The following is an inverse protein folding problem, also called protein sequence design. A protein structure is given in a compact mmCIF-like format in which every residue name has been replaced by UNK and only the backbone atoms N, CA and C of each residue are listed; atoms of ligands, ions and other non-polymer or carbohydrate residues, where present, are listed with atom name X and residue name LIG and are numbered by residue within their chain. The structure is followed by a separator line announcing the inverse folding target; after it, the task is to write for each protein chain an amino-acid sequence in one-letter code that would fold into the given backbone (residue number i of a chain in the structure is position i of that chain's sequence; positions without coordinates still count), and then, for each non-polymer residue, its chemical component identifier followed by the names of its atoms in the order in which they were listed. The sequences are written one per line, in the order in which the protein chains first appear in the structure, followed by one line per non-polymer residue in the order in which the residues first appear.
data_IF_971291753748
#
_entry.id   IF_971291753748
#
_cell.length_a   1.000
_cell.length_b   1.000
_cell.length_c   1.000
_cell.angle_alpha   90.00
_cell.angle_beta   90.00
_cell.angle_gamma   90.00
#
_symmetry.space_group_name_H-M   'P 1'
#
loop_
_entity.id
_entity.type
_entity.pdbx_description
1 polymer ?
#
# COMPACT_ATOMS: atom_id res chain seq x y z
N UNK A 1 -28.76 13.32 8.94
CA UNK A 1 -28.35 14.47 10.79
C UNK A 1 -26.73 13.71 10.97
N UNK A 2 -26.04 14.75 10.45
CA UNK A 2 -24.15 14.65 10.64
C UNK A 2 -24.40 15.11 12.22
N UNK A 3 -23.65 14.21 12.98
CA UNK A 3 -23.08 14.03 14.03
C UNK A 3 -21.51 14.15 13.80
N UNK A 4 -20.58 15.01 13.57
CA UNK A 4 -19.60 15.74 13.12
C UNK A 4 -19.02 15.54 14.98
N UNK A 5 -18.58 14.56 15.33
CA UNK A 5 -17.70 15.13 16.80
C UNK A 5 -16.30 15.57 16.36
N UNK A 6 -16.58 17.02 16.37
CA UNK A 6 -15.66 17.98 17.11
C UNK A 6 -14.90 17.08 18.01
N UNK A 7 -13.92 17.13 17.96
CA UNK A 7 -12.87 17.03 19.10
C UNK A 7 -13.05 18.60 19.73
N UNK A 8 -13.27 18.76 20.78
CA UNK A 8 -13.40 20.38 21.01
C UNK A 8 -12.14 20.51 20.89
N UNK A 9 -12.00 22.24 20.48
CA UNK A 9 -10.57 22.80 21.41
C UNK A 9 -9.54 22.59 22.51
N UNK A 10 -10.40 22.14 23.66
CA UNK A 10 -10.06 22.07 24.87
C UNK A 10 -9.25 20.71 24.83
N UNK A 11 -9.89 19.62 24.19
CA UNK A 11 -9.23 18.75 24.18
C UNK A 11 -7.90 18.14 23.48
N UNK A 12 -7.64 18.78 22.28
CA UNK A 12 -6.44 19.18 21.67
C UNK A 12 -5.47 20.06 22.83
N UNK A 13 -6.05 20.96 23.27
CA UNK A 13 -5.19 21.83 23.85
C UNK A 13 -4.79 20.91 25.72
N UNK A 14 -5.69 20.10 25.87
CA UNK A 14 -5.51 18.85 27.13
C UNK A 14 -4.23 18.11 26.50
N UNK A 15 -4.24 17.56 25.59
CA UNK A 15 -3.55 16.56 25.41
C UNK A 15 -1.92 17.34 24.93
N UNK A 16 -1.68 18.67 23.97
CA UNK A 16 -0.40 19.66 24.25
C UNK A 16 -0.28 19.60 26.00
N UNK A 17 -0.67 20.10 26.71
CA UNK A 17 -0.94 20.41 28.04
C UNK A 17 -0.23 18.97 28.76
N UNK A 18 -1.29 17.89 28.47
CA UNK A 18 -0.67 16.91 29.08
C UNK A 18 0.45 16.40 28.47
N UNK A 19 1.49 16.29 27.46
CA UNK A 19 2.30 16.25 26.77
C UNK A 19 3.57 16.90 27.23
N UNK A 20 3.32 18.14 27.29
CA UNK A 20 4.51 19.32 28.24
C UNK A 20 4.54 19.26 29.62
N UNK A 21 3.37 18.88 30.32
CA UNK A 21 3.28 18.44 31.60
C UNK A 21 3.95 17.56 32.32
N UNK A 22 3.82 16.48 31.47
CA UNK A 22 4.73 15.34 31.62
C UNK A 22 6.29 15.09 31.20
N UNK A 23 6.82 16.57 30.32
CA UNK A 23 8.26 16.40 30.56
C UNK A 23 9.16 16.66 31.38
N UNK A 24 9.56 15.54 32.35
CA UNK A 24 10.39 15.72 33.49
C UNK A 24 11.21 16.90 33.45
N UNK A 25 11.19 17.80 34.38
CA UNK A 25 11.95 18.91 34.90
C UNK A 25 13.54 17.93 35.43
N UNK A 26 13.70 17.19 34.32
CA UNK A 26 15.69 16.97 34.57
C UNK A 26 16.33 18.20 34.68
N UNK A 27 16.89 18.25 35.78
CA UNK A 27 17.77 19.46 35.54
C UNK A 27 19.46 18.99 34.61
N UNK A 28 18.58 19.95 33.63
CA UNK A 28 19.97 19.66 32.66
C UNK A 28 21.52 19.62 32.94
N UNK A 29 22.31 18.74 32.71
CA UNK A 29 23.88 18.57 32.70
C UNK A 29 24.44 18.85 31.47
N UNK A 30 25.64 19.87 31.70
CA UNK A 30 26.28 19.88 30.69
C UNK A 30 27.50 19.51 31.04
N UNK A 31 27.01 18.22 30.23
CA UNK A 31 28.36 17.28 30.17
C UNK A 31 29.75 17.47 29.38
N UNK A 32 29.95 18.45 28.36
CA UNK A 32 31.24 18.67 27.63
C UNK A 32 31.61 19.71 28.99
N UNK A 33 30.87 20.98 30.28
CA UNK A 33 31.66 21.22 31.06
C UNK A 33 32.53 20.31 32.11
N UNK A 34 31.69 18.98 32.64
CA UNK A 34 31.59 17.92 33.41
C UNK A 34 32.99 17.32 32.78
N UNK A 35 33.42 16.98 31.22
CA UNK A 35 34.49 15.84 30.69
C UNK A 35 35.48 16.81 30.83
N UNK A 36 35.22 18.27 31.06
CA UNK A 36 36.49 19.69 31.40
C UNK A 36 36.60 19.29 33.12
N UNK A 37 35.80 19.41 33.57
CA UNK A 37 36.30 19.05 35.16
C UNK A 37 37.06 17.74 35.03
N UNK A 38 36.76 16.86 35.01
CA UNK A 38 37.33 15.38 35.35
C UNK A 38 38.53 15.45 34.14
N UNK A 39 38.70 15.76 33.56
CA UNK A 39 39.83 16.14 32.59
C UNK A 39 40.84 16.99 33.28
N UNK A 40 40.78 17.73 34.21
CA UNK A 40 42.00 18.04 35.18
C UNK A 40 41.54 18.35 36.08
N UNK A 41 40.79 17.00 36.56
CA UNK A 41 41.00 15.98 37.94
C UNK A 41 42.40 15.26 37.81
N UNK A 42 43.33 14.93 38.09
CA UNK A 42 44.36 13.72 37.65
C UNK A 42 44.17 12.36 39.06
N UNK A 43 43.22 12.86 39.59
CA UNK A 43 42.69 11.64 40.49
C UNK A 43 41.94 10.44 40.15
N UNK A 44 40.92 10.98 39.48
CA UNK A 44 39.42 10.06 39.09
C UNK A 44 40.47 9.14 37.98
N UNK A 45 39.67 7.88 38.02
CA UNK A 45 39.55 6.79 37.09
C UNK A 45 38.52 6.59 36.16
N UNK A 46 38.79 6.24 35.09
CA UNK A 46 37.77 5.95 34.49
C UNK A 46 37.74 6.96 33.08
N UNK A 47 38.67 7.25 32.85
CA UNK A 47 38.79 8.43 31.42
C UNK A 47 39.14 7.49 30.52
N UNK A 48 38.97 7.58 29.33
CA UNK A 48 38.47 6.98 27.96
C UNK A 48 38.33 7.52 26.77
N UNK A 49 39.53 7.12 26.09
CA UNK A 49 39.52 7.64 24.45
C UNK A 49 38.56 7.44 23.81
N UNK A 50 38.71 7.88 22.31
CA UNK A 50 37.48 7.46 21.19
C UNK A 50 36.86 6.54 20.71
N UNK A 51 38.04 5.66 21.17
CA UNK A 51 37.75 3.88 21.26
C UNK A 51 37.60 3.34 22.27
N UNK A 52 36.99 3.35 23.18
CA UNK A 52 36.54 3.26 24.67
C UNK A 52 37.77 2.48 25.61
N UNK A 53 39.14 2.55 25.29
CA UNK A 53 39.98 2.13 26.05
C UNK A 53 40.30 3.39 26.60
N UNK A 54 40.66 2.65 28.50
CA UNK A 54 41.23 3.43 29.42
C UNK A 54 42.19 4.14 29.31
N UNK A 55 42.06 5.17 29.72
CA UNK A 55 43.09 6.28 29.71
C UNK A 55 43.93 5.86 30.98
N UNK A 56 45.40 6.75 31.63
CA UNK A 56 45.97 7.17 32.74
C UNK A 56 44.94 7.95 33.42
N UNK A 57 45.26 8.07 34.95
CA UNK A 57 44.53 9.01 35.39
C UNK A 57 44.94 10.64 35.30
N UNK A 58 46.31 10.47 35.01
CA UNK A 58 46.79 11.37 35.10
C UNK A 58 46.59 12.21 33.44
N UNK A 59 45.36 11.51 32.69
CA UNK A 59 45.58 11.86 31.43
C UNK A 59 44.23 13.43 31.25
N UNK A 60 44.70 14.03 30.15
CA UNK A 60 44.00 15.34 30.22
C UNK A 60 43.14 15.56 29.02
N UNK A 61 43.53 14.04 28.13
CA UNK A 61 43.29 14.58 26.69
C UNK A 61 41.97 13.47 26.63
N UNK A 62 41.08 13.05 27.33
CA UNK A 62 40.35 12.14 27.30
C UNK A 62 38.73 12.83 27.16
N UNK A 63 38.29 11.84 25.90
CA UNK A 63 37.24 12.20 25.08
C UNK A 63 36.27 11.26 25.77
N UNK A 64 36.10 10.43 26.31
CA UNK A 64 35.03 10.27 26.88
C UNK A 64 35.58 9.54 28.23
N UNK A 65 34.41 9.14 28.78
CA UNK A 65 34.36 8.51 30.32
C UNK A 65 33.07 7.13 30.45
N UNK A 66 33.84 6.86 31.74
CA UNK A 66 33.20 5.51 31.71
C UNK A 66 31.64 6.15 32.61
N UNK A 67 30.70 5.39 32.34
CA UNK A 67 29.44 4.92 32.86
C UNK A 67 29.03 5.44 34.19
N UNK A 68 30.21 5.30 35.23
CA UNK A 68 30.20 4.73 36.67
C UNK A 68 30.72 6.20 36.54
N UNK A 69 31.55 6.62 36.47
CA UNK A 69 32.27 7.77 36.29
C UNK A 69 31.66 8.74 36.23
N UNK A 70 30.89 8.88 34.88
CA UNK A 70 29.71 9.97 33.89
C UNK A 70 28.28 9.75 35.40
N UNK A 71 28.00 9.28 36.01
CA UNK A 71 26.87 9.17 36.68
C UNK A 71 27.39 9.87 37.87
N UNK A 72 28.16 9.65 38.57
CA UNK A 72 29.19 10.10 39.57
C UNK A 72 29.46 11.40 39.58
N UNK A 73 29.72 12.06 38.90
CA UNK A 73 30.33 13.55 38.63
C UNK A 73 29.95 14.28 37.54
N UNK A 74 29.19 14.06 36.84
CA UNK A 74 28.05 14.61 36.35
C UNK A 74 26.79 14.37 36.19
N UNK A 75 26.51 13.38 37.27
CA UNK A 75 24.94 12.86 36.83
C UNK A 75 24.14 12.20 35.99
N UNK A 76 22.69 12.18 36.45
CA UNK A 76 22.12 11.43 35.63
C UNK A 76 21.02 12.68 35.13
N UNK A 77 21.30 13.88 34.54
CA UNK A 77 20.47 14.40 34.13
C UNK A 77 20.88 14.53 31.96
N UNK A 78 19.86 15.05 31.34
CA UNK A 78 20.14 15.10 30.23
C UNK A 78 20.72 16.66 29.82
N UNK A 79 21.19 16.26 28.61
CA UNK A 79 22.37 17.31 27.99
C UNK A 79 21.05 18.64 27.96
N UNK A 80 21.57 19.95 27.95
CA UNK A 80 20.99 21.03 27.86
C UNK A 80 20.24 20.96 26.31
N UNK A 81 19.36 21.33 26.10
CA UNK A 81 18.32 21.59 24.65
C UNK A 81 19.30 22.30 23.72
N UNK A 82 19.97 22.18 22.51
CA UNK A 82 20.88 22.52 21.78
C UNK A 82 20.19 22.74 20.39
N UNK A 83 19.10 23.92 20.29
CA UNK A 83 18.52 24.48 19.05
C UNK A 83 19.39 24.06 17.57
N UNK A 84 20.47 23.88 17.88
CA UNK A 84 21.77 23.90 16.66
C UNK A 84 21.27 22.30 16.17
N UNK A 85 21.89 21.24 17.05
CA UNK A 85 21.54 19.87 17.26
C UNK A 85 20.46 19.35 16.72
N UNK A 86 18.90 20.44 17.19
CA UNK A 86 17.71 20.03 16.86
C UNK A 86 17.45 20.48 15.85
N UNK A 87 18.04 21.58 15.09
CA UNK A 87 17.75 21.97 13.83
C UNK A 87 18.04 20.91 12.66
N UNK A 88 19.24 20.96 13.31
CA UNK A 88 19.79 19.92 12.28
C UNK A 88 19.61 18.35 11.75
N UNK A 89 19.04 17.33 13.33
CA UNK A 89 18.11 16.51 13.03
C UNK A 89 17.03 16.77 12.46
N UNK A 90 16.12 17.59 13.04
CA UNK A 90 15.26 17.88 12.44
C UNK A 90 15.18 18.22 10.66
N UNK A 91 16.23 18.93 10.31
CA UNK A 91 15.60 18.97 8.25
C UNK A 91 16.63 18.17 8.22
N UNK A 92 17.29 16.72 8.61
CA UNK A 92 18.27 15.79 8.08
C UNK A 92 16.98 14.64 7.56
N UNK A 93 16.42 14.32 9.30
CA UNK A 93 15.76 13.04 8.70
C UNK A 93 14.48 13.19 9.07
N UNK A 94 14.09 14.54 9.86
CA UNK A 94 12.33 14.02 10.43
C UNK A 94 11.33 14.93 9.17
N UNK A 95 12.20 16.13 8.81
CA UNK A 95 11.34 16.97 8.10
C UNK A 95 11.48 15.71 6.75
N UNK A 96 12.22 15.45 6.12
CA UNK A 96 11.80 14.51 4.82
C UNK A 96 11.11 13.14 5.03
N UNK A 97 10.88 12.55 6.35
CA UNK A 97 10.03 11.59 6.99
C UNK A 97 8.93 12.54 7.18
N UNK A 98 8.56 13.28 7.53
CA UNK A 98 7.23 14.20 7.08
C UNK A 98 6.79 14.19 5.98
N UNK A 99 7.17 14.94 5.19
CA UNK A 99 7.28 14.97 3.29
C UNK A 99 6.48 13.72 2.81
N UNK A 100 7.27 12.31 3.01
CA UNK A 100 7.14 11.47 2.54
C UNK A 100 5.31 11.14 3.53
N UNK A 101 5.49 11.48 4.60
CA UNK A 101 3.96 10.79 5.13
C UNK A 101 2.83 11.85 4.69
N UNK A 102 3.06 13.01 4.27
CA UNK A 102 1.47 13.53 3.96
C UNK A 102 1.83 13.05 2.39
N UNK A 103 1.99 12.49 2.02
CA UNK A 103 2.00 11.92 0.37
C UNK A 103 1.09 10.58 0.68
N UNK A 104 1.08 10.01 1.45
CA UNK A 104 0.28 8.74 1.76
C UNK A 104 -0.88 8.69 1.50
N UNK A 105 -1.26 8.11 0.73
CA UNK A 105 -2.60 8.17 0.54
C UNK A 105 -3.58 7.54 1.56
N UNK A 106 -4.29 8.13 2.03
CA UNK A 106 -5.33 7.61 3.28
C UNK A 106 -6.75 6.49 2.98
N UNK A 107 -6.76 6.91 1.86
CA UNK A 107 -7.89 6.10 1.02
C UNK A 107 -9.23 5.70 1.61
N UNK A 108 -9.74 5.85 2.98
CA UNK A 108 -10.47 5.44 4.18
C UNK A 108 -11.48 6.54 3.93
N UNK A 109 -13.11 6.29 4.29
CA UNK A 109 -14.16 7.40 4.50
C UNK A 109 -14.14 8.32 5.57
N UNK A 110 -13.49 7.69 6.89
CA UNK A 110 -13.27 8.24 8.22
C UNK A 110 -12.27 8.58 8.44
N UNK A 111 -12.00 9.48 9.28
CA UNK A 111 -10.82 10.09 8.83
C UNK A 111 -10.37 9.45 10.52
N UNK A 112 -10.68 8.35 11.50
CA UNK A 112 -10.14 7.85 12.34
C UNK A 112 -9.50 6.32 11.25
N UNK A 113 -9.80 5.91 10.86
CA UNK A 113 -9.94 4.89 9.44
C UNK A 113 -8.58 5.26 9.32
N UNK A 114 -9.08 6.61 8.48
CA UNK A 114 -7.28 7.00 7.70
C UNK A 114 -6.19 7.32 8.69
N UNK A 115 -6.34 7.49 10.19
CA UNK A 115 -5.19 7.41 10.84
C UNK A 115 -4.71 6.46 11.40
N UNK A 116 -5.83 5.05 11.89
CA UNK A 116 -5.72 4.02 11.82
C UNK A 116 -4.36 3.05 11.05
N UNK A 117 -5.19 3.23 9.46
CA UNK A 117 -4.28 3.08 8.41
C UNK A 117 -2.68 3.49 8.20
N UNK A 118 -2.64 5.12 8.49
CA UNK A 118 -1.55 5.91 8.39
C UNK A 118 -0.57 5.04 9.93
N UNK A 119 -1.28 4.97 11.04
CA UNK A 119 -0.50 4.50 12.07
C UNK A 119 0.35 2.85 11.55
N UNK A 120 -0.64 2.07 11.13
CA UNK A 120 -0.60 0.80 10.66
C UNK A 120 0.95 1.11 9.48
N UNK A 121 0.55 1.49 8.73
CA UNK A 121 1.86 1.77 7.95
C UNK A 121 2.72 2.15 8.61
N UNK A 122 3.34 3.01 9.38
CA UNK A 122 4.43 3.62 9.76
C UNK A 122 4.65 2.37 10.70
N UNK A 123 4.32 1.64 11.79
CA UNK A 123 4.12 0.83 12.65
C UNK A 123 4.68 -1.05 11.57
N UNK A 124 4.18 -0.48 10.78
CA UNK A 124 4.32 -2.34 9.82
C UNK A 124 4.96 -2.13 8.35
N UNK A 125 6.05 -1.84 8.45
CA UNK A 125 6.82 -1.80 6.97
C UNK A 125 6.59 -2.91 6.19
N UNK A 126 6.76 -3.80 7.10
CA UNK A 126 7.00 -5.06 6.11
C UNK A 126 5.18 -5.45 5.30
N UNK A 127 4.41 -5.12 6.13
CA UNK A 127 3.11 -5.08 5.71
C UNK A 127 2.33 -4.26 4.98
N UNK A 128 2.90 -2.68 4.63
CA UNK A 128 2.85 -1.69 3.74
C UNK A 128 3.54 -2.46 2.22
N UNK A 129 4.75 -3.18 2.60
CA UNK A 129 5.65 -3.60 1.35
C UNK A 129 4.66 -4.61 0.87
N UNK A 130 4.23 -5.39 1.81
CA UNK A 130 3.79 -6.43 1.43
C UNK A 130 1.99 -6.55 0.55
N UNK A 131 1.92 -5.41 0.98
CA UNK A 131 0.11 -5.25 0.42
C UNK A 131 0.71 -4.60 -1.27
N UNK A 132 1.24 -4.07 -0.93
CA UNK A 132 1.65 -3.01 -2.46
C UNK A 132 2.29 -3.98 -3.43
N UNK A 133 3.28 -4.86 -2.81
CA UNK A 133 3.74 -5.79 -3.86
C UNK A 133 3.06 -7.04 -4.21
N UNK A 134 1.91 -7.38 -3.61
CA UNK A 134 0.40 -8.10 -3.73
C UNK A 134 -0.36 -7.23 -4.72
N UNK A 135 -0.77 -6.06 -4.55
CA UNK A 135 -1.57 -5.03 -5.37
C UNK A 135 -0.93 -5.40 -6.93
N UNK A 136 0.59 -5.36 -6.77
CA UNK A 136 1.51 -5.83 -8.12
C UNK A 136 1.10 -6.57 -8.92
N UNK A 137 1.58 -7.93 -7.81
CA UNK A 137 1.10 -9.25 -8.40
C UNK A 137 0.23 -9.40 -9.05
N UNK A 138 -0.92 -9.07 -8.27
CA UNK A 138 -1.83 -8.93 -8.71
C UNK A 138 -2.79 -8.22 -10.12
N UNK A 139 -2.30 -7.77 -10.18
CA UNK A 139 -2.40 -6.78 -11.42
C UNK A 139 -1.83 -7.58 -12.90
N UNK A 140 -0.16 -8.22 -12.50
CA UNK A 140 -0.02 -9.16 -13.27
C UNK A 140 -0.55 -10.19 -13.94
N UNK A 141 -0.59 -11.32 -12.64
CA UNK A 141 -1.65 -11.84 -12.87
C UNK A 141 -2.60 -11.75 -13.44
N UNK A 142 -3.88 -10.80 -13.17
CA UNK A 142 -4.87 -10.81 -14.29
C UNK A 142 -4.81 -10.24 -15.33
N UNK A 143 -3.48 -9.43 -15.50
CA UNK A 143 -3.31 -9.42 -16.90
C UNK A 143 -2.67 -10.68 -17.91
N UNK A 144 -2.18 -11.28 -17.42
CA UNK A 144 -1.53 -12.93 -18.03
C UNK A 144 -2.78 -13.70 -18.57
N UNK A 145 -4.00 -13.63 -17.36
CA UNK A 145 -5.22 -14.90 -16.95
C UNK A 145 -6.21 -14.15 -17.86
N UNK A 146 -6.08 -12.98 -18.35
CA UNK A 146 -7.07 -12.49 -19.92
C UNK A 146 -6.52 -12.27 -20.99
N UNK A 147 -5.16 -12.33 -21.20
CA UNK A 147 -4.31 -12.22 -22.65
C UNK A 147 -4.20 -13.56 -23.55
N UNK A 148 -4.89 -14.82 -22.37
CA UNK A 148 -5.25 -16.07 -23.36
C UNK A 148 -6.13 -15.91 -24.19
N UNK A 149 -7.55 -15.00 -24.05
CA UNK A 149 -8.73 -14.96 -24.50
C UNK A 149 -8.63 -13.96 -25.72
N UNK A 150 -8.90 -14.81 -27.00
CA UNK A 150 -9.39 -13.94 -27.86
C UNK A 150 -10.85 -13.23 -28.24
N UNK A 151 -11.54 -13.40 -27.32
CA UNK A 151 -12.72 -12.20 -27.04
C UNK A 151 -12.65 -10.71 -26.93
N UNK A 152 -13.97 -10.04 -27.13
CA UNK A 152 -13.56 -8.99 -27.70
C UNK A 152 -14.39 -8.45 -26.17
N UNK A 153 -13.71 -7.49 -25.51
CA UNK A 153 -13.89 -6.86 -24.16
C UNK A 153 -12.88 -7.59 -22.74
N UNK A 154 -12.36 -8.79 -23.43
CA UNK A 154 -11.03 -9.59 -21.87
C UNK A 154 -10.39 -8.74 -21.66
N UNK A 155 -9.71 -7.87 -22.69
CA UNK A 155 -8.56 -6.80 -21.68
C UNK A 155 -9.25 -5.70 -20.86
N UNK A 156 -10.59 -5.31 -21.41
CA UNK A 156 -11.19 -4.08 -20.60
C UNK A 156 -11.32 -4.71 -19.35
N UNK A 157 -11.74 -6.29 -19.30
CA UNK A 157 -12.29 -6.83 -17.94
C UNK A 157 -11.32 -7.02 -17.11
N UNK A 158 -9.77 -7.72 -17.69
CA UNK A 158 -8.55 -7.23 -16.56
C UNK A 158 -8.37 -6.05 -16.30
N UNK A 159 -8.61 -5.18 -16.76
CA UNK A 159 -8.08 -3.64 -16.57
C UNK A 159 -9.17 -3.10 -15.87
N UNK A 160 -10.50 -3.47 -15.93
CA UNK A 160 -11.78 -3.67 -14.59
C UNK A 160 -11.42 -4.21 -13.48
N UNK A 161 -10.99 -5.06 -13.44
CA UNK A 161 -11.18 -6.03 -12.11
C UNK A 161 -10.02 -5.98 -11.67
N UNK A 162 -8.55 -5.46 -11.98
CA UNK A 162 -7.50 -5.06 -11.51
C UNK A 162 -7.69 -3.68 -10.89
N UNK A 163 -8.42 -2.66 -11.22
CA UNK A 163 -8.69 -1.58 -10.15
C UNK A 163 -9.61 -1.91 -9.34
N UNK A 164 -10.37 -2.79 -9.21
CA UNK A 164 -11.06 -3.08 -8.11
C UNK A 164 -10.94 -3.87 -6.91
N UNK A 165 -9.59 -3.92 -6.92
CA UNK A 165 -8.58 -5.09 -5.85
C UNK A 165 -9.26 -4.73 -4.32
N UNK A 166 -9.86 -3.48 -3.99
CA UNK A 166 -9.75 -3.11 -2.95
C UNK A 166 -11.47 -2.63 -2.36
N UNK A 167 -12.00 -2.94 -3.52
CA UNK A 167 -13.93 -3.18 -3.18
C UNK A 167 -14.08 -4.19 -3.11
N UNK A 168 -15.54 -4.03 -2.28
CA UNK A 168 -16.14 -5.50 -1.95
C UNK A 168 -17.03 -6.25 -3.42
N UNK A 169 -16.10 -6.40 -4.31
CA UNK A 169 -16.36 -7.22 -5.55
C UNK A 169 -17.35 -8.11 -5.56
N UNK A 170 -18.38 -7.75 -5.95
CA UNK A 170 -19.47 -9.24 -6.00
C UNK A 170 -19.53 -9.18 -7.44
N UNK A 171 -19.92 -10.80 -7.94
CA UNK A 171 -20.21 -11.13 -9.48
C UNK A 171 -20.95 -12.25 -9.11
N UNK A 172 -22.84 -11.67 -9.86
CA UNK A 172 -23.52 -12.76 -9.91
C UNK A 172 -23.07 -13.64 -11.01
N UNK A 173 -23.28 -14.87 -10.74
CA UNK A 173 -23.01 -16.05 -11.25
C UNK A 173 -24.44 -16.66 -11.64
N UNK A 174 -25.16 -15.94 -11.79
CA UNK A 174 -26.56 -16.49 -12.57
C UNK A 174 -26.60 -16.44 -14.01
N UNK A 175 -26.85 -17.87 -14.62
CA UNK A 175 -26.12 -18.00 -15.20
C UNK A 175 -26.40 -16.77 -16.83
N UNK A 176 -27.12 -15.84 -16.77
CA UNK A 176 -27.57 -15.08 -17.93
C UNK A 176 -27.39 -13.95 -18.02
N UNK A 177 -26.98 -13.46 -16.50
CA UNK A 177 -26.40 -12.03 -16.30
C UNK A 177 -24.99 -11.78 -17.00
N UNK A 178 -24.23 -12.49 -16.25
CA UNK A 178 -22.91 -12.29 -16.82
C UNK A 178 -22.54 -12.77 -18.09
N UNK A 179 -23.25 -13.96 -19.08
CA UNK A 179 -22.72 -14.10 -20.37
C UNK A 179 -23.61 -13.24 -21.02
N UNK A 180 -24.17 -12.90 -20.87
CA UNK A 180 -25.65 -11.73 -21.02
C UNK A 180 -24.15 -10.16 -21.46
N UNK A 181 -23.41 -9.83 -20.09
CA UNK A 181 -22.64 -8.61 -19.98
C UNK A 181 -21.65 -9.17 -20.79
N UNK A 182 -21.14 -10.53 -21.18
CA UNK A 182 -19.87 -10.58 -22.31
C UNK A 182 -20.03 -10.79 -23.82
N UNK A 183 -21.32 -11.70 -24.19
CA UNK A 183 -21.72 -11.80 -25.14
C UNK A 183 -22.41 -10.91 -25.94
N UNK A 184 -23.57 -9.73 -25.38
CA UNK A 184 -23.92 -8.80 -26.08
C UNK A 184 -22.95 -7.71 -25.93
N UNK A 185 -23.71 -7.24 -28.08
CA UNK A 185 -22.45 -5.98 -28.49
C UNK A 185 -23.19 -4.70 -27.80
N UNK A 186 -23.92 -4.84 -27.76
CA UNK A 186 -24.99 -3.38 -26.63
C UNK A 186 -23.80 -3.28 -25.17
N UNK A 187 -23.31 -3.99 -24.71
CA UNK A 187 -22.59 -4.04 -23.39
C UNK A 187 -21.08 -4.02 -24.04
N UNK A 188 -20.93 -3.06 -25.09
CA UNK A 188 -19.32 -3.34 -25.23
C UNK A 188 -19.18 -1.70 -24.54
N UNK A 189 -19.77 -1.29 -24.67
CA UNK A 189 -20.45 0.43 -23.80
C UNK A 189 -20.00 0.32 -22.95
N UNK A 190 -20.70 -0.47 -21.89
CA UNK A 190 -20.34 -0.99 -20.54
C UNK A 190 -19.20 -1.08 -20.55
N UNK A 191 -18.08 -1.95 -21.12
CA UNK A 191 -16.87 -2.34 -20.71
C UNK A 191 -16.29 -1.32 -21.14
N UNK A 192 -16.36 -0.20 -22.13
CA UNK A 192 -15.36 0.61 -22.57
C UNK A 192 -16.03 1.83 -21.73
N UNK A 193 -16.80 2.19 -21.20
CA UNK A 193 -16.95 3.76 -20.46
C UNK A 193 -16.45 3.52 -18.85
N UNK A 194 -16.57 2.15 -18.47
CA UNK A 194 -16.21 1.36 -17.17
C UNK A 194 -14.83 1.55 -17.04
N UNK A 195 -14.33 1.39 -17.64
CA UNK A 195 -12.46 1.48 -17.81
C UNK A 195 -12.82 3.26 -17.97
N UNK A 196 -12.78 3.68 -18.99
CA UNK A 196 -12.62 5.43 -19.07
C UNK A 196 -12.83 5.59 -17.48
N UNK A 197 -14.01 5.18 -16.83
CA UNK A 197 -14.46 6.26 -15.70
C UNK A 197 -13.32 5.67 -14.72
N UNK A 198 -12.85 4.50 -14.44
CA UNK A 198 -12.05 4.07 -13.30
C UNK A 198 -10.87 4.34 -13.48
N UNK A 199 -10.42 5.15 -15.20
CA UNK A 199 -8.48 5.10 -15.09
C UNK A 199 -8.82 6.76 -15.56
N UNK A 200 -9.99 7.25 -15.29
CA UNK A 200 -9.84 9.06 -15.71
C UNK A 200 -9.55 9.16 -14.22
N UNK A 201 -8.27 9.75 -13.74
CA UNK A 201 -8.33 10.64 -12.61
C UNK A 201 -7.46 12.28 -12.64
N UNK A 202 -8.02 12.91 -12.17
CA UNK A 202 -7.44 13.97 -11.76
C UNK A 202 -6.36 13.32 -11.05
N UNK A 203 -5.27 13.98 -11.56
CA UNK A 203 -3.59 13.81 -11.12
C UNK A 203 -3.35 13.50 -9.93
N UNK A 204 -3.07 11.63 -9.89
CA UNK A 204 -2.98 11.71 -8.36
C UNK A 204 -1.16 12.00 -8.03
N UNK A 205 -0.22 12.55 -9.19
CA UNK A 205 0.62 13.20 -9.09
C UNK A 205 0.56 14.62 -9.04
N UNK A 206 0.37 14.93 -8.07
CA UNK A 206 0.09 16.38 -7.88
C UNK A 206 1.71 16.72 -7.84
N UNK A 207 2.01 18.66 -8.04
CA UNK A 207 3.08 19.04 -8.26
C UNK A 207 4.38 19.24 -7.33
N UNK A 208 2.89 18.87 -5.75
CA UNK A 208 3.84 18.98 -4.53
C UNK A 208 3.92 17.36 -4.35
N UNK A 209 3.67 16.49 -4.95
CA UNK A 209 3.81 15.26 -4.31
C UNK A 209 5.33 14.95 -5.35
N UNK A 210 5.22 15.17 -6.43
CA UNK A 210 6.56 15.11 -7.12
C UNK A 210 8.03 16.11 -6.38
N UNK A 211 7.32 17.13 -5.96
CA UNK A 211 8.66 17.90 -5.69
C UNK A 211 8.95 17.92 -4.25
N UNK A 212 7.85 16.95 -3.31
CA UNK A 212 8.54 16.37 -1.96
C UNK A 212 8.92 15.47 -1.94
N UNK A 213 9.21 14.22 -2.68
CA UNK A 213 9.38 13.04 -3.18
C UNK A 213 11.10 13.39 -3.85
N UNK A 214 10.96 14.39 -4.54
CA UNK A 214 12.87 14.79 -5.29
C UNK A 214 13.24 15.37 -4.06
N UNK A 215 12.61 16.36 -3.54
CA UNK A 215 13.37 17.07 -2.08
C UNK A 215 14.17 16.01 -1.18
N UNK A 216 13.00 14.81 -1.00
CA UNK A 216 13.70 13.94 -0.12
C UNK A 216 14.53 12.93 -0.65
N UNK A 217 15.04 12.50 -1.90
CA UNK A 217 15.86 12.06 -3.07
C UNK A 217 17.25 12.91 -2.88
N UNK A 218 16.66 14.15 -2.92
CA UNK A 218 18.12 15.15 -2.79
C UNK A 218 18.81 15.35 -1.34
N UNK A 219 17.78 15.47 -0.86
CA UNK A 219 18.46 15.89 0.66
C UNK A 219 18.79 14.37 1.29
N UNK A 220 18.59 13.18 0.88
CA UNK A 220 19.55 11.88 1.19
C UNK A 220 20.51 11.80 0.03
N UNK A 221 20.60 12.59 -1.00
CA UNK A 221 22.02 12.74 -1.29
C UNK A 221 22.81 13.32 -0.96
N UNK A 222 22.46 14.37 -0.50
CA UNK A 222 23.97 15.78 -0.05
C UNK A 222 23.90 14.94 1.76
N UNK A 223 23.10 13.99 2.16
CA UNK A 223 23.78 13.26 3.60
C UNK A 223 24.89 12.61 3.08
N UNK A 224 24.48 11.72 2.11
CA UNK A 224 25.99 10.53 1.44
C UNK A 224 26.66 11.95 1.30
N UNK A 225 26.71 12.39 0.39
CA UNK A 225 28.21 13.73 -0.10
C UNK A 225 28.68 14.24 1.17
N UNK A 226 27.76 14.67 2.44
CA UNK A 226 28.51 15.12 3.35
C UNK A 226 29.45 14.23 3.78
N UNK A 227 28.90 12.77 4.15
CA UNK A 227 29.24 11.92 5.07
C UNK A 227 30.78 11.57 4.40
N UNK A 228 30.50 11.45 2.99
CA UNK A 228 31.88 11.35 2.40
C UNK A 228 33.06 12.25 2.28
N UNK A 229 32.48 13.87 2.50
CA UNK A 229 33.34 14.69 2.34
C UNK A 229 34.27 15.13 3.95
N UNK A 230 33.50 14.21 4.90
CA UNK A 230 33.77 14.40 6.11
C UNK A 230 35.70 14.00 6.23
N UNK A 231 36.42 15.00 6.22
CA UNK A 231 37.50 14.38 6.65
C UNK A 231 38.02 13.01 7.93
N UNK A 232 38.58 12.40 7.87
CA UNK A 232 38.80 11.03 8.76
C UNK A 232 39.12 11.88 10.12
N UNK A 233 39.32 13.03 10.28
CA UNK A 233 39.25 13.52 11.83
C UNK A 233 38.03 14.38 12.81
N UNK A 234 37.07 14.99 11.68
CA UNK A 234 35.71 14.85 12.02
C UNK A 234 34.69 14.16 12.28
N UNK A 235 35.09 13.00 11.55
CA UNK A 235 34.64 11.79 11.52
C UNK A 235 34.57 10.75 13.35
N UNK A 236 35.46 11.56 14.22
CA UNK A 236 35.32 11.43 15.06
C UNK A 236 34.25 12.18 16.15
N UNK A 237 33.65 13.08 15.75
CA UNK A 237 32.98 13.54 16.83
C UNK A 237 31.37 12.15 16.63
N UNK A 238 31.26 12.16 18.09
CA UNK A 238 30.36 11.10 18.18
C UNK A 238 29.03 11.68 18.18
N UNK A 239 28.79 12.99 17.86
CA UNK A 239 27.38 13.40 17.76
C UNK A 239 26.92 13.35 15.66
N UNK A 240 28.17 13.13 14.78
CA UNK A 240 27.77 13.80 13.80
C UNK A 240 27.63 12.48 13.07
N UNK A 241 28.11 11.16 13.32
CA UNK A 241 28.32 9.88 12.78
C UNK A 241 26.96 9.42 13.12
N UNK A 242 26.34 9.25 14.22
CA UNK A 242 24.63 8.67 14.70
C UNK A 242 23.50 9.36 13.39
N UNK A 243 23.83 10.61 12.91
CA UNK A 243 22.69 11.37 12.09
C UNK A 243 22.71 10.61 10.77
N UNK A 244 23.35 10.33 10.08
CA UNK A 244 24.08 9.24 9.31
C UNK A 244 23.32 8.06 8.97
N UNK A 245 23.37 7.19 10.25
CA UNK A 245 22.77 5.84 10.32
C UNK A 245 21.39 5.98 10.42
N UNK A 246 20.88 7.37 11.18
CA UNK A 246 19.12 7.07 10.98
C UNK A 246 18.79 7.33 9.66
N UNK A 247 19.32 8.03 8.56
CA UNK A 247 18.85 8.09 7.42
C UNK A 247 18.30 6.95 6.42
N UNK A 248 18.94 6.00 6.64
CA UNK A 248 18.45 4.88 5.65
C UNK A 248 17.18 4.03 6.19
N UNK A 249 16.93 4.36 7.62
CA UNK A 249 15.75 3.73 8.13
C UNK A 249 14.51 4.16 7.78
N UNK A 250 14.34 5.01 7.42
CA UNK A 250 13.42 5.64 6.74
C UNK A 250 12.76 5.72 5.24
N UNK A 251 13.93 5.03 4.05
CA UNK A 251 13.81 4.81 2.70
C UNK A 251 13.05 3.98 2.26
N UNK A 252 12.67 2.45 3.05
CA UNK A 252 11.53 2.08 2.82
C UNK A 252 10.68 2.72 2.66
N UNK A 253 10.11 3.80 3.37
CA UNK A 253 8.48 4.44 2.66
C UNK A 253 8.61 4.61 1.83
N UNK A 254 9.81 5.12 0.88
CA UNK A 254 10.03 6.21 -0.42
C UNK A 254 9.03 5.01 -1.97
N UNK A 255 9.49 3.75 -1.34
CA UNK A 255 9.09 3.02 -2.85
C UNK A 255 7.42 2.61 -2.46
N UNK A 256 6.99 2.79 -1.08
CA UNK A 256 5.50 2.67 -0.99
C UNK A 256 4.93 3.80 -1.25
N UNK A 257 5.13 5.15 -0.66
CA UNK A 257 4.55 6.40 -1.13
C UNK A 257 4.36 6.57 -2.77
N UNK A 258 5.82 6.25 -3.57
CA UNK A 258 5.65 6.26 -5.04
C UNK A 258 4.55 5.07 -5.48
N UNK A 259 4.54 4.09 -4.80
CA UNK A 259 3.64 2.62 -5.28
C UNK A 259 1.78 3.22 -5.20
N UNK A 260 1.80 3.49 -4.06
CA UNK A 260 0.67 3.91 -3.00
C UNK A 260 -0.14 5.53 -4.26
N UNK A 261 0.64 6.06 -4.84
CA UNK A 261 0.08 7.05 -5.28
C UNK A 261 -0.48 6.57 -6.24
N UNK A 262 0.25 6.08 -7.03
CA UNK A 262 -0.43 5.23 -7.99
C UNK A 262 -1.48 4.35 -8.14
N UNK A 263 -1.99 3.90 -7.26
CA UNK A 263 -2.81 2.86 -6.67
C UNK A 263 -4.25 3.62 -5.92
N UNK A 264 -4.04 4.84 -5.05
CA UNK A 264 -4.79 5.27 -4.06
C UNK A 264 -5.84 5.73 -4.93
N UNK A 265 -6.46 5.99 -6.03
CA UNK A 265 -7.71 5.95 -6.72
C UNK A 265 -8.64 5.41 -6.81
N UNK A 266 -8.11 3.67 -6.15
CA UNK A 266 -8.69 2.76 -6.66
C UNK A 266 -9.35 2.54 -5.33
N UNK A 267 -8.95 2.94 -4.25
CA UNK A 267 -9.55 3.26 -2.47
C UNK A 267 -10.79 3.98 -2.46
N UNK A 268 -10.89 4.79 -3.24
CA UNK A 268 -11.95 5.87 -3.50
C UNK A 268 -13.43 5.16 -3.53
N UNK A 269 -13.88 4.80 -2.19
CA UNK A 269 -15.00 4.25 -2.49
C UNK A 269 -16.70 4.33 -3.27
N UNK A 270 -16.79 5.88 -2.79
CA UNK A 270 -17.76 6.89 -3.39
C UNK A 270 -17.71 6.74 -4.58
N UNK A 271 -16.56 7.38 -5.61
CA UNK A 271 -15.83 7.66 -6.75
C UNK A 271 -15.89 6.18 -7.90
N UNK A 272 -15.62 4.57 -6.70
CA UNK A 272 -15.64 3.56 -7.83
C UNK A 272 -17.23 2.96 -7.86
N UNK A 273 -18.21 3.06 -6.87
CA UNK A 273 -19.78 3.50 -6.72
C UNK A 273 -20.52 4.37 -7.68
N UNK A 274 -20.26 4.97 -7.94
CA UNK A 274 -20.54 6.05 -8.94
C UNK A 274 -20.50 5.22 -10.32
N UNK A 275 -19.12 5.15 -10.66
CA UNK A 275 -18.25 4.74 -11.77
C UNK A 275 -19.21 2.93 -12.09
N UNK A 276 -19.62 2.83 -10.88
CA UNK A 276 -19.86 0.45 -11.48
C UNK A 276 -21.64 1.65 -11.80
N UNK A 277 -22.33 1.97 -10.91
CA UNK A 277 -23.85 2.43 -10.95
C UNK A 277 -24.23 3.18 -12.23
N UNK A 278 -22.79 4.08 -12.48
CA UNK A 278 -22.92 4.55 -13.93
C UNK A 278 -23.14 3.56 -15.43
N UNK A 279 -21.95 2.72 -14.86
CA UNK A 279 -21.50 1.85 -15.97
C UNK A 279 -23.08 0.55 -16.41
N UNK A 280 -23.61 0.14 -14.77
CA UNK A 280 -24.79 -0.55 -14.75
C UNK A 280 -26.25 -0.16 -15.09
N UNK A 281 -25.87 1.67 -15.78
CA UNK A 281 -27.68 1.95 -15.88
C UNK A 281 -27.04 1.86 -17.77
N UNK A 282 -26.00 1.36 -18.16
CA UNK A 282 -26.37 1.17 -19.67
C UNK A 282 -26.36 -0.27 -19.91
N UNK A 283 -25.95 -0.73 -19.05
CA UNK A 283 -25.81 -2.73 -19.25
C UNK A 283 -27.24 -3.46 -19.70
N UNK A 284 -26.92 -4.01 -20.63
CA UNK A 284 -28.24 -5.26 -20.96
C UNK A 284 -28.07 -6.21 -21.19
N UNK A 285 -29.28 -6.83 -20.78
CA UNK A 285 -29.77 -8.44 -20.79
C UNK A 285 -30.60 -9.03 -22.13
N UNK A 286 -29.79 -10.40 -22.41
CA UNK A 286 -30.60 -10.95 -23.49
C UNK A 286 -32.32 -11.16 -22.91
N UNK A 287 -33.09 -11.11 -24.29
CA UNK A 287 -34.43 -11.30 -23.81
C UNK A 287 -34.89 -12.24 -24.45
N UNK A 288 -36.01 -13.47 -24.21
CA UNK A 288 -36.34 -14.42 -25.01
C UNK A 288 -37.08 -13.77 -26.38
N UNK A 289 -37.33 -12.75 -26.40
CA UNK A 289 -38.61 -11.57 -27.12
C UNK A 289 -37.83 -11.05 -28.36
N UNK A 290 -36.00 -11.53 -28.87
CA UNK A 290 -35.26 -10.74 -29.49
C UNK A 290 -34.42 -9.67 -29.76
N UNK A 291 -34.85 -8.39 -28.76
CA UNK A 291 -34.63 -7.11 -28.78
C UNK A 291 -33.89 -7.48 -27.09
N UNK A 292 -32.93 -7.05 -26.58
CA UNK A 292 -31.72 -7.03 -25.47
C UNK A 292 -32.68 -5.89 -24.77
N UNK A 293 -32.80 -6.23 -23.56
CA UNK A 293 -33.86 -5.06 -22.65
C UNK A 293 -32.60 -4.38 -21.46
N UNK A 294 -32.61 -3.20 -21.41
CA UNK A 294 -31.81 -2.71 -19.96
C UNK A 294 -31.82 -3.14 -19.20
N UNK A 295 -31.19 -3.80 -18.68
CA UNK A 295 -31.20 -4.69 -17.34
C UNK A 295 -31.42 -4.25 -16.14
N UNK A 296 -31.97 -2.68 -15.88
CA UNK A 296 -32.53 -1.83 -15.12
C UNK A 296 -33.55 -2.14 -14.75
N UNK A 297 -34.79 -2.40 -16.22
CA UNK A 297 -35.95 -2.15 -15.95
C UNK A 297 -36.50 -3.66 -16.15
N UNK A 298 -35.66 -4.86 -15.82
CA UNK A 298 -35.99 -6.19 -15.15
C UNK A 298 -35.76 -6.86 -13.96
N UNK A 299 -33.91 -6.36 -13.82
CA UNK A 299 -33.85 -6.92 -12.22
C UNK A 299 -33.00 -5.68 -11.70
N UNK A 300 -33.12 -5.89 -9.96
CA UNK A 300 -31.98 -4.90 -9.18
C UNK A 300 -30.91 -5.74 -9.02
N UNK A 301 -30.70 -6.94 -9.80
CA UNK A 301 -29.49 -7.81 -9.49
C UNK A 301 -28.16 -7.24 -11.17
N UNK A 302 -27.31 -7.50 -10.50
CA UNK A 302 -26.09 -6.83 -11.84
C UNK A 302 -25.19 -7.93 -11.93
N UNK A 303 -24.62 -8.42 -12.98
CA UNK A 303 -23.42 -9.03 -13.64
C UNK A 303 -22.27 -9.30 -12.44
N UNK A 304 -22.20 -7.88 -12.66
CA UNK A 304 -20.57 -7.13 -11.29
C UNK A 304 -21.41 -6.12 -10.90
N UNK A 305 -20.74 -5.93 -9.88
CA UNK A 305 -20.79 -4.87 -8.65
C UNK A 305 -20.46 -5.06 -7.74
N UNK A 306 -20.57 -3.69 -7.34
CA UNK A 306 -19.69 -3.34 -5.47
C UNK A 306 -20.79 -3.61 -4.55
N UNK A 307 -20.73 -4.47 -3.59
CA UNK A 307 -21.71 -4.46 -2.95
C UNK A 307 -21.91 -3.25 -1.87
N UNK A 308 -23.14 -2.99 -1.45
CA UNK A 308 -23.62 -1.72 -0.88
C UNK A 308 -24.82 -2.58 0.12
N UNK A 309 -24.67 -1.67 1.43
CA UNK A 309 -25.35 -2.33 2.33
C UNK A 309 -26.77 -1.23 1.99
N UNK A 310 -27.59 -1.37 1.50
CA UNK A 310 -29.01 -1.28 2.42
C UNK A 310 -29.70 -0.76 3.35
N UNK A 311 -28.91 -1.95 4.23
CA UNK A 311 -29.87 -2.22 5.75
C UNK A 311 -29.25 -2.35 6.83
N UNK A 312 -27.77 -1.56 7.12
CA UNK A 312 -26.91 -1.97 8.69
C UNK A 312 -25.67 -0.77 8.22
N UNK A 313 -26.38 0.17 8.94
CA UNK A 313 -24.44 0.94 9.44
C UNK A 313 -23.79 0.48 9.85
N UNK A 314 -23.45 -0.76 10.31
CA UNK A 314 -22.82 -1.64 11.35
C UNK A 314 -21.78 -2.67 10.42
N UNK A 315 -21.87 -2.81 9.05
CA UNK A 315 -20.82 -3.90 8.34
C UNK A 315 -19.86 -2.88 7.87
N UNK A 316 -18.49 -3.09 8.82
CA UNK A 316 -17.14 -2.21 8.00
C UNK A 316 -16.91 -2.82 6.59
N UNK A 317 -17.33 -4.34 6.58
CA UNK A 317 -17.23 -5.05 5.05
C UNK A 317 -17.30 -4.41 3.82
N UNK A 318 -18.13 -3.29 3.85
CA UNK A 318 -19.17 -2.83 2.52
C UNK A 318 -18.19 -1.68 1.97
N UNK A 319 -17.40 -0.91 2.64
CA UNK A 319 -16.37 -0.23 1.87
C UNK A 319 -15.09 -0.56 1.25
N UNK A 320 -14.73 0.47 0.20
CA UNK A 320 -13.25 -0.14 -0.46
C UNK A 320 -12.25 0.00 1.08
N UNK A 321 -11.40 -0.87 0.95
CA UNK A 321 -10.76 -1.06 1.57
C UNK A 321 -9.54 0.17 1.55
N UNK A 322 -8.54 0.57 2.28
CA UNK A 322 -7.39 1.21 2.17
C UNK A 322 -6.11 0.63 1.95
N UNK A 323 -4.97 0.92 0.95
CA UNK A 323 -4.20 -0.35 0.58
C UNK A 323 -3.50 -1.04 1.48
N UNK A 324 -3.35 -0.69 2.36
CA UNK A 324 -2.65 -1.63 3.53
C UNK A 324 -3.78 -2.69 3.70
N UNK A 325 -4.83 -2.75 3.53
CA UNK A 325 -5.61 -3.76 4.58
C UNK A 325 -5.77 -4.69 2.33
N UNK A 326 -5.22 -4.31 1.54
CA UNK A 326 -5.52 -5.29 0.52
C UNK A 326 -5.64 -7.07 0.80
N UNK A 327 -4.46 -7.58 1.77
CA UNK A 327 -5.04 -8.67 2.06
C UNK A 327 -6.44 -9.01 2.33
N UNK A 328 -7.32 -8.39 3.63
CA UNK A 328 -8.79 -8.61 3.60
C UNK A 328 -9.08 -8.90 2.86
N UNK A 329 -9.72 -8.68 1.75
CA UNK A 329 -9.78 -8.60 0.15
C UNK A 329 -9.57 -9.36 -0.68
N UNK A 330 -8.10 -9.89 -0.47
CA UNK A 330 -7.61 -10.56 -1.65
C UNK A 330 -8.45 -11.99 -2.00
N UNK A 331 -8.99 -12.75 -1.16
CA UNK A 331 -9.65 -14.06 -1.50
C UNK A 331 -10.96 -13.73 -1.92
N UNK A 332 -11.96 -13.15 -1.27
CA UNK A 332 -13.23 -13.27 -2.46
C UNK A 332 -12.92 -12.08 -3.81
N UNK A 333 -12.29 -11.01 -3.35
CA UNK A 333 -11.50 -10.94 -4.75
C UNK A 333 -11.38 -11.80 -6.01
N UNK A 334 -10.22 -12.64 -5.60
CA UNK A 334 -9.11 -13.83 -6.64
C UNK A 334 -10.80 -14.35 -7.32
N UNK A 335 -11.20 -14.99 -5.90
CA UNK A 335 -13.14 -15.51 -6.64
C UNK A 335 -13.78 -15.09 -7.67
N UNK A 336 -13.62 -13.64 -7.48
CA UNK A 336 -14.75 -13.00 -8.42
C UNK A 336 -14.06 -13.08 -9.97
N UNK A 337 -12.75 -12.92 -10.03
CA UNK A 337 -12.01 -12.55 -11.29
C UNK A 337 -12.10 -13.94 -11.66
N UNK A 338 -11.90 -15.05 -10.84
CA UNK A 338 -12.19 -16.51 -12.04
C UNK A 338 -13.13 -16.39 -12.29
N UNK A 339 -13.95 -16.13 -11.39
CA UNK A 339 -15.66 -16.72 -11.80
C UNK A 339 -16.08 -15.78 -13.01
N UNK A 340 -15.25 -14.57 -12.82
CA UNK A 340 -15.22 -13.89 -14.33
C UNK A 340 -14.15 -14.86 -15.97
N UNK A 341 -13.15 -14.83 -15.58
CA UNK A 341 -12.50 -15.43 -16.24
C UNK A 341 -12.56 -16.65 -17.17
N UNK A 342 -13.69 -17.60 -16.25
CA UNK A 342 -13.80 -18.83 -16.57
C UNK A 342 -15.36 -18.56 -16.71
N UNK A 343 -15.69 -17.60 -17.49
CA UNK A 343 -16.68 -16.73 -18.34
C UNK A 343 -16.42 -16.67 -19.22
N UNK A 344 -15.75 -15.91 -19.55
CA UNK A 344 -14.84 -15.67 -20.54
C UNK A 344 -14.36 -16.87 -21.48
N UNK A 345 -13.66 -17.79 -20.81
CA UNK A 345 -13.05 -18.91 -21.00
C UNK A 345 -14.00 -19.81 -22.08
N UNK A 346 -15.40 -19.98 -21.11
CA UNK A 346 -16.28 -20.81 -21.76
C UNK A 346 -16.99 -20.05 -23.11
N UNK A 347 -17.09 -19.26 -23.12
CA UNK A 347 -17.96 -18.61 -24.61
C UNK A 347 -16.57 -18.07 -25.27
N UNK A 348 -15.57 -17.99 -25.31
CA UNK A 348 -14.43 -17.96 -26.26
C UNK A 348 -14.14 -18.96 -26.52
N UNK A 349 -13.95 -20.08 -25.71
CA UNK A 349 -14.00 -21.84 -26.12
C UNK A 349 -15.05 -22.41 -27.53
N UNK A 350 -16.23 -22.02 -26.79
CA UNK A 350 -17.40 -22.09 -27.62
C UNK A 350 -17.42 -21.22 -29.30
N UNK A 351 -17.29 -19.98 -29.11
CA UNK A 351 -17.13 -18.67 -29.65
C UNK A 351 -15.82 -19.72 -30.88
N UNK A 352 -14.61 -19.76 -30.55
CA UNK A 352 -13.77 -20.74 -31.50
C UNK A 352 -13.82 -21.90 -32.20
N UNK A 353 -15.30 -22.62 -31.73
CA UNK A 353 -15.35 -24.20 -32.07
C UNK A 353 -16.60 -23.99 -32.92
N UNK A 354 -17.84 -22.26 -32.96
CA UNK A 354 -18.74 -22.38 -33.49
C UNK A 354 -19.53 -23.33 -32.98
N UNK A 355 -19.74 -23.81 -31.28
CA UNK A 355 -20.67 -25.44 -31.26
C UNK A 355 -21.06 -24.56 -30.11
N UNK A 356 -22.61 -24.84 -30.42
CA UNK A 356 -24.19 -24.07 -29.34
C UNK A 356 -23.87 -25.55 -28.46
N UNK A 357 -24.20 -25.07 -27.46
CA UNK A 357 -24.79 -26.50 -26.36
C UNK A 357 -26.21 -27.09 -26.95
N UNK A 358 -27.19 -26.65 -27.63
CA UNK A 358 -28.01 -26.82 -28.40
C UNK A 358 -27.87 -27.47 -30.03
N UNK A 359 -27.59 -28.84 -30.19
CA UNK A 359 -27.11 -29.00 -31.46
C UNK A 359 -28.28 -29.13 -32.78
N UNK A 360 -28.95 -28.74 -31.88
CA UNK A 360 -30.29 -27.80 -33.12
C UNK A 360 -30.08 -26.90 -33.56
N UNK A 361 -29.07 -25.80 -32.85
CA UNK A 361 -29.49 -24.08 -33.31
C UNK A 361 -28.22 -24.18 -34.25
N UNK A 362 -28.34 -23.23 -34.70
CA UNK A 362 -27.31 -22.74 -35.75
C UNK A 362 -26.28 -21.83 -34.64
N UNK A 363 -24.82 -21.89 -35.10
CA UNK A 363 -24.52 -20.61 -34.77
C UNK A 363 -24.12 -19.43 -35.21
N UNK A 364 -24.50 -18.25 -34.31
CA UNK A 364 -24.52 -17.14 -34.79
C UNK A 364 -22.86 -15.91 -34.39
N UNK A 365 -22.93 -15.39 -35.32
CA UNK A 365 -21.34 -14.47 -34.93
C UNK A 365 -21.87 -13.33 -34.26
N UNK A 366 -21.32 -13.05 -33.00
CA UNK A 366 -21.49 -11.63 -32.50
C UNK A 366 -22.14 -10.42 -33.36
N UNK A 367 -20.76 -9.98 -34.67
CA UNK A 367 -21.16 -9.15 -35.07
C UNK A 367 -22.05 -9.64 -36.50
N UNK A 368 -22.98 -10.27 -36.95
CA UNK A 368 -23.67 -10.71 -38.21
C UNK A 368 -24.72 -9.08 -38.24
N UNK A 369 -24.13 -9.21 -39.36
CA UNK A 369 -25.13 -8.12 -40.11
C UNK A 369 -26.81 -8.22 -40.08
N UNK A 370 -27.57 -8.97 -40.03
CA UNK A 370 -28.20 -9.60 -39.80
C UNK A 370 -29.35 -8.98 -39.21
N UNK A 371 -29.12 -8.23 -38.15
CA UNK A 371 -30.13 -7.45 -37.08
C UNK A 371 -31.02 -8.00 -36.42
N UNK A 372 -30.81 -9.85 -36.49
CA UNK A 372 -31.15 -10.45 -34.97
C UNK A 372 -30.55 -11.09 -33.98
N UNK A 373 -30.83 -9.58 -32.67
CA UNK A 373 -30.53 -9.67 -31.34
C UNK A 373 -29.96 -11.26 -30.72
N UNK A 374 -28.65 -11.40 -30.22
CA UNK A 374 -28.43 -12.21 -29.72
C UNK A 374 -29.78 -12.69 -28.48
N UNK A 375 -30.27 -13.46 -28.74
CA UNK A 375 -31.68 -14.16 -27.56
C UNK A 375 -31.04 -14.88 -26.35
N UNK A 376 -32.11 -14.30 -25.61
CA UNK A 376 -31.71 -15.61 -23.69
C UNK A 376 -31.38 -16.51 -24.06
N UNK A 377 -32.31 -17.52 -25.08
CA UNK A 377 -31.85 -18.96 -25.52
C UNK A 377 -30.27 -19.23 -25.93
N UNK A 378 -30.15 -17.86 -27.25
CA UNK A 378 -28.64 -18.21 -27.84
C UNK A 378 -27.34 -17.76 -26.04
N UNK A 379 -27.91 -17.22 -25.63
CA UNK A 379 -26.57 -16.68 -24.76
C UNK A 379 -26.31 -17.64 -23.54
N UNK A 380 -27.76 -18.52 -22.83
CA UNK A 380 -27.66 -19.93 -22.36
C UNK A 380 -27.07 -20.97 -23.14
N UNK A 381 -27.14 -20.81 -24.56
CA UNK A 381 -26.28 -22.26 -25.41
C UNK A 381 -24.91 -21.89 -25.31
N UNK A 382 -24.27 -20.61 -25.13
CA UNK A 382 -23.10 -20.89 -25.37
C UNK A 382 -22.39 -20.26 -23.96
N UNK A 383 -22.99 -20.14 -23.15
CA UNK A 383 -22.57 -19.47 -21.76
C UNK A 383 -22.11 -21.32 -20.65
N UNK A 384 -22.59 -22.19 -21.21
CA UNK A 384 -22.25 -23.96 -20.64
C UNK A 384 -21.19 -24.23 -21.11
N UNK A 385 -20.00 -24.96 -20.27
CA UNK A 385 -19.20 -25.40 -20.72
C UNK A 385 -19.11 -26.59 -21.27
N UNK A 386 -18.16 -27.18 -22.60
CA UNK A 386 -17.89 -27.98 -23.49
C UNK A 386 -18.09 -29.50 -22.65
N UNK A 387 -17.80 -30.30 -22.91
CA UNK A 387 -18.07 -31.75 -22.83
C UNK A 387 -16.12 -32.01 -22.57
N UNK A 388 -16.09 -31.89 -21.40
CA UNK A 388 -14.33 -32.05 -21.52
C UNK A 388 -13.50 -30.89 -21.05
N UNK A 389 -14.26 -29.56 -21.37
CA UNK A 389 -13.65 -27.98 -21.02
C UNK A 389 -13.00 -28.53 -19.86
N UNK A 390 -11.51 -27.54 -19.89
CA UNK A 390 -10.89 -27.25 -18.40
C UNK A 390 -11.75 -26.10 -17.63
N UNK A 391 -12.53 -25.41 -18.19
CA UNK A 391 -13.44 -24.28 -17.90
C UNK A 391 -14.89 -25.38 -17.25
N UNK A 392 -14.90 -24.73 -15.71
CA UNK A 392 -16.30 -25.47 -15.13
C UNK A 392 -17.22 -24.38 -14.96
N UNK A 393 -18.32 -24.20 -14.44
CA UNK A 393 -19.08 -23.35 -13.97
C UNK A 393 -18.47 -22.82 -12.39
N UNK A 394 -18.80 -21.82 -12.42
CA UNK A 394 -18.45 -21.54 -10.99
C UNK A 394 -18.58 -22.16 -9.41
N UNK A 395 -17.53 -23.14 -9.11
CA UNK A 395 -17.79 -23.69 -8.20
C UNK A 395 -16.92 -23.07 -6.81
N UNK A 396 -17.71 -22.57 -6.14
CA UNK A 396 -17.03 -21.40 -4.88
C UNK A 396 -15.92 -22.39 -4.24
N UNK A 397 -14.57 -22.97 -4.70
CA UNK A 397 -13.55 -23.67 -4.30
C UNK A 397 -13.19 -22.89 -2.93
N UNK A 398 -12.92 -23.46 -1.94
CA UNK A 398 -12.34 -22.33 -0.92
C UNK A 398 -11.08 -22.68 -0.53
N UNK A 399 -10.82 -22.64 -1.46
CA UNK A 399 -9.04 -23.47 -1.50
C UNK A 399 -8.03 -22.38 -1.83
N UNK A 400 -7.03 -21.69 -1.61
CA UNK A 400 -5.63 -21.17 -2.24
C UNK A 400 -5.42 -22.04 -3.53
N UNK A 401 -5.33 -21.35 -4.51
CA UNK A 401 -4.44 -21.90 -5.78
C UNK A 401 -3.35 -21.74 -5.89
N UNK A 402 -2.15 -22.10 -6.19
CA UNK A 402 -1.23 -22.38 -6.14
C UNK A 402 -0.63 -21.27 -6.38
N UNK A 403 -1.54 -20.65 -7.63
CA UNK A 403 -0.96 -19.13 -8.06
C UNK A 403 -0.99 -18.25 -7.01
N UNK A 404 -2.39 -18.61 -6.47
CA UNK A 404 -2.30 -17.61 -5.14
C UNK A 404 -1.63 -17.76 -4.07
N UNK A 405 -1.03 -18.94 -3.79
CA UNK A 405 -0.10 -19.16 -2.97
C UNK A 405 1.54 -18.14 -3.24
N UNK A 406 1.73 -18.89 -4.67
CA UNK A 406 3.22 -18.10 -4.74
C UNK A 406 2.95 -16.63 -5.00
N UNK A 407 1.69 -15.78 -5.17
CA UNK A 407 1.62 -14.48 -5.46
C UNK A 407 2.05 -13.65 -3.47
N UNK A 408 1.17 -14.53 -2.73
CA UNK A 408 1.61 -14.39 -1.21
C UNK A 408 3.07 -14.82 -0.43
N UNK A 409 3.43 -15.51 -1.43
CA UNK A 409 4.86 -15.85 -0.76
C UNK A 409 5.98 -14.62 -1.77
N UNK A 410 5.54 -14.74 -2.85
CA UNK A 410 6.50 -13.37 -3.32
C UNK A 410 6.22 -12.15 -2.60
N UNK A 411 5.59 -11.60 -2.66
CA UNK A 411 4.92 -10.61 -1.97
C UNK A 411 5.22 -10.29 -0.48
N UNK A 412 5.06 -11.71 0.03
CA UNK A 412 6.02 -11.93 1.70
C UNK A 412 7.51 -11.70 1.53
N UNK A 413 8.08 -12.38 0.49
CA UNK A 413 9.39 -12.19 0.27
C UNK A 413 9.81 -10.93 0.04
N UNK A 414 9.50 -10.31 -1.22
CA UNK A 414 9.66 -8.78 -1.58
C UNK A 414 9.63 -7.89 -0.21
N UNK A 415 8.67 -7.89 0.55
CA UNK A 415 8.30 -7.29 1.87
C UNK A 415 9.82 -7.33 3.24
N UNK A 416 9.55 -8.45 3.24
CA UNK A 416 10.92 -8.95 3.93
C UNK A 416 12.58 -8.39 3.01
N UNK A 417 12.22 -8.38 2.13
CA UNK A 417 13.87 -7.98 1.35
C UNK A 417 13.68 -6.09 1.42
N UNK A 418 12.71 -5.48 1.41
CA UNK A 418 12.42 -4.26 1.66
C UNK A 418 13.12 -3.69 3.20
N UNK A 419 12.28 -4.37 4.27
CA UNK A 419 12.64 -4.03 5.70
C UNK A 419 14.32 -4.49 6.21
N UNK A 420 14.66 -5.91 5.54
CA UNK A 420 15.77 -6.44 6.05
C UNK A 420 17.14 -5.24 5.25
N UNK A 421 16.47 -5.31 4.30
CA UNK A 421 17.67 -4.36 2.91
C UNK A 421 17.80 -3.16 3.88
N UNK A 422 16.27 -1.94 4.01
CA UNK A 422 17.07 -1.14 4.76
C UNK A 422 17.53 -1.47 6.39
N UNK A 423 16.74 -2.10 7.22
CA UNK A 423 17.17 -1.87 8.38
C UNK A 423 18.64 -2.83 8.52
N UNK A 424 18.89 -3.90 8.39
CA UNK A 424 20.34 -4.89 7.59
C UNK A 424 21.09 -3.48 7.20
N UNK A 425 21.08 -2.81 6.56
CA UNK A 425 21.89 -1.61 6.05
C UNK A 425 21.61 -0.35 6.75
N UNK A 426 21.35 0.17 7.64
CA UNK A 426 21.63 0.91 8.45
C UNK A 426 22.53 0.24 9.53
N UNK A 427 22.10 -1.33 10.19
CA UNK A 427 22.91 -1.56 10.62
C UNK A 427 24.59 -1.74 10.79
N UNK A 428 24.40 -2.15 9.05
CA UNK A 428 25.74 -2.13 9.15
C UNK A 428 27.07 -1.23 8.73
N UNK A 429 25.91 0.19 8.77
CA UNK A 429 26.32 1.01 8.37
C UNK A 429 26.94 1.43 10.45
N UNK A 430 25.94 1.64 11.22
CA UNK A 430 26.35 1.79 12.67
C UNK A 430 27.64 1.06 13.28
N UNK A 431 27.71 -0.20 12.29
CA UNK A 431 28.70 -1.02 12.85
C UNK A 431 30.09 -0.68 12.10
N UNK A 432 30.47 -0.41 10.63
CA UNK A 432 31.48 0.17 10.40
C UNK A 432 31.88 1.68 11.11
N UNK A 433 30.70 2.58 11.41
CA UNK A 433 31.12 3.94 11.89
C UNK A 433 31.16 3.78 13.14
N UNK A 434 30.56 2.89 14.00
CA UNK A 434 31.12 3.04 15.24
C UNK A 434 32.49 2.39 16.01
N UNK A 435 33.10 3.57 16.20
CA UNK A 435 34.43 3.29 17.02
C UNK A 435 34.35 2.40 18.72
N UNK A 436 33.42 2.55 19.10
CA UNK A 436 33.08 1.83 20.18
C UNK A 436 32.40 0.48 20.27
N UNK A 437 32.58 -0.08 19.14
CA UNK A 437 31.80 -1.32 18.62
C UNK A 437 32.52 -2.75 19.37
N UNK A 438 33.81 -2.60 19.54
CA UNK A 438 34.27 -3.86 20.18
C UNK A 438 34.31 -3.91 21.53
N UNK A 439 33.47 -3.25 22.54
CA UNK A 439 34.01 -3.31 24.21
C UNK A 439 32.42 -3.34 24.99
N UNK A 440 31.08 -3.06 23.61
CA UNK A 440 29.77 -3.31 24.27
C UNK A 440 29.33 -4.75 24.84
N UNK A 441 30.05 -5.92 24.50
CA UNK A 441 29.75 -7.26 24.84
C UNK A 441 30.74 -8.23 25.49
N UNK A 442 31.10 -7.47 27.00
CA UNK A 442 31.21 -7.76 27.80
C UNK A 442 30.07 -7.79 28.77
#
# INVERSE_FOLDING_TARGET
MLHSCYFSEPAQLFIIAVLVGFAPTSLAVNFTQCLLSINNNPTLTGKMNNHGDLLSESATNATAITYGLCIKHCGTGQDPFQWTVFSEQFSSWLLPWLALLSQLPFGANDKLDNLESMLLTLGSPTLAAYSLALTVLNGRWISQLFSKYRYPNSKNAARILSNLQQSPLRVDTDDVLLASLIMLPQNDKWWEELVVWLEYYPHTWSISAATSIAWVIIAYIFTIFHYFSQSAQDALDPNGDRVGSIGPLWLWLLPIVVGWLQFSPNCDSDRLHQAMDKANSVAHIANPTSQPIKAGNVSRKRAIYIARSELDEARLDEYSTPPIYNYARFLPWVQSVIAVSDAFGIICERDHHHDPVDPGTEWRDRNSEGGDAVTDLQVNNYSLPRPGSVYHLPKRKLGLDSSAACRIFTASAVALILQWGTTGGAVIIVWFTSAIGEHIIE
#
